data_IF_475933877989
#
_entry.id   IF_475933877989
#
_cell.length_a   1.000
_cell.length_b   1.000
_cell.length_c   1.000
_cell.angle_alpha   90.00
_cell.angle_beta   90.00
_cell.angle_gamma   90.00
#
_symmetry.space_group_name_H-M   'P 1'
#
loop_
_entity.id
_entity.type
_entity.pdbx_description
1 polymer ?
#
# COMPACT_ATOMS: atom_id res chain seq x y z
N UNK A 1 -6.43 -22.86 30.16
CA UNK A 1 -6.68 -23.01 28.91
C UNK A 1 -5.96 -23.32 27.96
N UNK A 2 -6.52 -24.10 27.04
CA UNK A 2 -5.66 -24.77 25.81
C UNK A 2 -5.70 -24.12 23.97
N UNK A 3 -5.89 -23.01 24.41
CA UNK A 3 -5.16 -22.36 23.34
C UNK A 3 -4.18 -21.52 22.87
N UNK A 4 -3.65 -21.79 21.66
CA UNK A 4 -2.40 -20.94 20.90
C UNK A 4 -2.22 -19.82 21.02
N UNK A 5 -1.15 -19.46 21.72
CA UNK A 5 -0.69 -18.35 21.40
C UNK A 5 -0.19 -17.77 20.23
N UNK A 6 0.52 -18.67 19.73
CA UNK A 6 1.30 -18.27 18.25
C UNK A 6 0.25 -19.57 17.64
N UNK A 7 0.43 -19.38 16.16
CA UNK A 7 -0.32 -20.34 15.77
C UNK A 7 1.32 -20.70 14.54
N UNK A 8 1.13 -22.52 14.65
CA UNK A 8 1.55 -22.85 14.13
C UNK A 8 1.39 -22.60 12.40
N UNK A 9 3.15 -22.45 12.41
CA UNK A 9 2.95 -21.79 10.25
C UNK A 9 4.26 -22.43 9.93
N UNK A 10 4.13 -22.66 8.61
CA UNK A 10 4.83 -22.77 7.42
C UNK A 10 4.86 -21.95 6.49
N UNK A 11 6.15 -21.09 5.90
CA UNK A 11 6.21 -20.11 5.42
C UNK A 11 7.31 -19.94 3.87
N UNK A 12 6.92 -20.04 2.73
CA UNK A 12 7.76 -20.17 2.10
C UNK A 12 7.76 -18.48 0.82
N UNK A 13 8.99 -17.97 0.86
CA UNK A 13 8.90 -17.03 0.26
C UNK A 13 10.48 -16.86 -0.70
N UNK A 14 10.01 -16.10 -2.16
CA UNK A 14 11.16 -16.42 -3.11
C UNK A 14 10.53 -14.80 -3.94
N UNK A 15 12.08 -14.41 -3.91
CA UNK A 15 11.92 -12.61 -4.53
C UNK A 15 12.75 -12.55 -5.71
N UNK A 16 12.88 -13.03 -6.86
CA UNK A 16 14.03 -13.28 -7.94
C UNK A 16 13.84 -11.61 -8.23
N UNK A 17 15.11 -11.18 -8.67
CA UNK A 17 14.89 -9.84 -9.45
C UNK A 17 16.15 -10.00 -10.79
N UNK A 18 15.47 -9.56 -11.58
CA UNK A 18 16.84 -8.90 -12.85
C UNK A 18 16.71 -8.30 -13.24
N UNK A 19 17.78 -7.44 -13.54
CA UNK A 19 18.32 -5.83 -13.61
C UNK A 19 18.97 -6.03 -14.96
N UNK A 20 18.55 -5.75 -16.27
CA UNK A 20 18.60 -4.88 -18.02
C UNK A 20 19.48 -3.79 -18.17
N UNK A 21 20.58 -3.54 -18.11
CA UNK A 21 21.10 -2.16 -18.89
C UNK A 21 21.09 -2.40 -19.87
N UNK A 22 20.30 -1.91 -21.29
CA UNK A 22 20.21 -1.88 -22.51
C UNK A 22 21.46 -0.96 -23.24
N UNK A 23 21.51 0.72 -22.35
CA UNK A 23 23.07 1.21 -22.19
C UNK A 23 22.70 2.31 -21.28
N UNK A 24 23.81 3.25 -21.90
CA UNK A 24 23.83 4.59 -20.33
C UNK A 24 22.31 4.95 -19.90
N UNK A 25 21.47 5.28 -20.85
CA UNK A 25 20.44 5.65 -20.69
C UNK A 25 18.74 5.42 -20.40
N UNK A 26 19.48 3.55 -20.94
CA UNK A 26 18.08 2.54 -20.81
C UNK A 26 18.47 1.40 -19.94
N UNK A 27 17.40 1.52 -19.18
CA UNK A 27 17.23 0.24 -18.25
C UNK A 27 15.88 -0.20 -17.67
N UNK A 28 15.86 -1.74 -17.16
CA UNK A 28 14.66 -2.52 -16.72
C UNK A 28 14.69 -3.17 -16.11
N UNK A 29 14.25 -3.50 -14.64
CA UNK A 29 14.56 -4.49 -13.61
C UNK A 29 13.15 -5.06 -13.57
N UNK A 30 12.98 -5.99 -13.55
CA UNK A 30 11.61 -7.32 -13.13
C UNK A 30 11.84 -8.13 -12.10
N UNK A 31 10.80 -8.12 -11.34
CA UNK A 31 10.91 -9.23 -10.39
C UNK A 31 9.94 -9.57 -10.17
N UNK A 32 9.63 -11.29 -9.68
CA UNK A 32 8.39 -11.48 -9.00
C UNK A 32 8.72 -12.16 -7.40
N UNK A 33 7.19 -12.01 -6.95
CA UNK A 33 7.36 -11.96 -5.22
C UNK A 33 6.48 -12.99 -5.03
N UNK A 34 6.46 -14.18 -4.22
CA UNK A 34 6.11 -14.96 -3.87
C UNK A 34 5.99 -15.00 -2.87
N UNK A 35 4.75 -15.58 -2.24
CA UNK A 35 4.65 -15.81 -0.76
C UNK A 35 3.46 -17.24 -0.94
N UNK A 36 3.90 -17.99 -0.22
CA UNK A 36 2.92 -19.58 0.46
C UNK A 36 3.07 -19.28 1.54
N UNK A 37 1.84 -19.16 2.19
CA UNK A 37 1.63 -19.59 3.81
C UNK A 37 0.60 -20.51 4.46
N UNK A 38 0.59 -21.49 4.63
CA UNK A 38 -0.39 -21.94 5.89
C UNK A 38 -0.11 -22.02 7.45
N UNK A 39 -1.04 -21.15 8.13
CA UNK A 39 -1.59 -20.83 9.14
C UNK A 39 -2.36 -21.94 10.44
N UNK A 40 -2.15 -22.58 11.41
CA UNK A 40 -3.33 -23.43 12.18
C UNK A 40 -2.90 -22.70 13.58
N UNK A 41 -4.00 -21.97 14.11
CA UNK A 41 -3.92 -21.86 16.16
C UNK A 41 -5.33 -22.26 15.95
N UNK A 42 -5.53 -22.33 17.24
CA UNK A 42 -6.73 -23.01 18.02
C UNK A 42 -6.02 -23.79 19.47
N UNK A 43 -7.09 -24.80 19.65
CA UNK A 43 -7.41 -26.03 20.47
C UNK A 43 -5.46 -26.76 20.50
N UNK A 44 -4.61 -26.63 21.41
CA UNK A 44 -3.42 -27.07 21.52
C UNK A 44 -3.85 -29.14 21.37
N UNK A 45 -5.23 -29.72 21.65
CA UNK A 45 -4.77 -31.27 21.75
C UNK A 45 -5.36 -31.19 20.11
N UNK A 46 -6.24 -29.88 19.33
CA UNK A 46 -6.31 -30.50 17.50
C UNK A 46 -5.01 -30.00 17.41
N UNK A 47 -4.39 -28.96 17.04
CA UNK A 47 -3.38 -29.00 16.68
C UNK A 47 -2.18 -30.11 16.74
N UNK A 48 -2.09 -30.81 17.98
CA UNK A 48 -1.18 -32.12 18.16
C UNK A 48 -1.95 -33.09 17.31
N UNK A 49 -3.04 -33.29 16.82
CA UNK A 49 -3.90 -34.61 16.42
C UNK A 49 -4.58 -35.47 17.27
N UNK A 50 -5.11 -34.84 18.53
CA UNK A 50 -5.73 -35.61 19.48
C UNK A 50 -6.96 -34.45 20.11
N UNK A 51 -7.44 -34.19 19.15
CA UNK A 51 -8.76 -33.35 19.25
C UNK A 51 -9.77 -34.16 19.10
N UNK A 52 -10.83 -33.66 20.32
CA UNK A 52 -12.26 -34.49 20.62
C UNK A 52 -13.63 -33.40 20.43
N UNK A 53 -14.44 -34.26 21.00
CA UNK A 53 -15.41 -32.81 20.63
C UNK A 53 -15.55 -31.48 21.73
N UNK A 54 -14.64 -32.00 22.61
CA UNK A 54 -14.66 -30.51 24.31
C UNK A 54 -12.90 -29.84 23.17
N UNK A 55 -12.18 -30.38 22.36
CA UNK A 55 -10.77 -29.89 22.04
C UNK A 55 -10.98 -29.62 20.47
N UNK A 56 -11.92 -28.87 19.76
CA UNK A 56 -11.86 -29.01 18.19
C UNK A 56 -11.97 -28.00 17.92
N UNK A 57 -11.65 -26.69 18.65
CA UNK A 57 -11.74 -25.54 17.84
C UNK A 57 -10.15 -25.34 17.29
N UNK A 58 -10.14 -24.77 16.13
CA UNK A 58 -8.69 -24.48 14.88
C UNK A 58 -8.98 -23.00 13.71
N UNK A 59 -8.39 -22.43 13.68
CA UNK A 59 -8.67 -21.16 12.78
C UNK A 59 -7.33 -21.39 12.30
N UNK A 60 -7.61 -22.24 10.52
CA UNK A 60 -6.86 -22.59 9.46
C UNK A 60 -6.62 -21.34 8.65
N UNK A 61 -5.44 -20.56 8.34
CA UNK A 61 -5.55 -19.76 7.17
C UNK A 61 -4.52 -19.96 6.11
N UNK A 62 -4.74 -20.46 4.93
CA UNK A 62 -4.34 -20.34 3.59
C UNK A 62 -4.19 -19.49 2.92
N UNK A 63 -2.98 -18.85 2.44
CA UNK A 63 -2.40 -17.95 1.68
C UNK A 63 -1.57 -18.11 0.62
N UNK A 64 -2.31 -17.45 -0.69
CA UNK A 64 -1.03 -17.66 -1.80
C UNK A 64 -0.77 -16.03 -1.96
N UNK A 65 0.39 -15.68 -2.63
CA UNK A 65 0.44 -14.30 -2.93
C UNK A 65 1.71 -14.45 -4.16
N UNK A 66 1.78 -14.35 -5.41
CA UNK A 66 2.11 -14.27 -6.64
C UNK A 66 1.71 -12.08 -7.27
N UNK A 67 3.30 -12.24 -7.04
CA UNK A 67 3.11 -10.81 -7.81
C UNK A 67 4.68 -10.27 -8.87
N UNK A 68 3.90 -9.65 -9.37
CA UNK A 68 5.64 -8.92 -10.59
C UNK A 68 5.77 -7.40 -10.12
N UNK A 69 6.64 -7.42 -10.56
CA UNK A 69 7.13 -5.61 -10.31
C UNK A 69 8.33 -5.64 -11.23
N UNK A 70 8.10 -4.18 -12.29
CA UNK A 70 8.47 -3.95 -13.79
C UNK A 70 9.03 -2.58 -13.60
N UNK A 71 10.11 -1.83 -13.91
CA UNK A 71 9.83 -0.82 -13.81
C UNK A 71 11.29 -0.90 -15.37
N UNK A 72 10.79 0.31 -16.20
CA UNK A 72 11.72 0.98 -17.30
C UNK A 72 12.14 2.16 -16.91
N UNK A 73 13.17 2.29 -17.38
CA UNK A 73 13.73 3.97 -17.36
C UNK A 73 14.24 3.90 -18.26
N UNK A 74 14.40 5.44 -18.82
CA UNK A 74 14.79 6.18 -20.02
C UNK A 74 15.29 7.24 -19.57
N UNK A 75 16.30 7.89 -19.33
CA UNK A 75 16.85 9.11 -20.16
C UNK A 75 16.65 9.57 -21.43
N UNK A 76 15.94 10.62 -21.20
CA UNK A 76 15.90 10.93 -22.95
C UNK A 76 16.85 12.61 -23.24
N UNK A 77 17.03 13.12 -22.08
CA UNK A 77 18.28 14.39 -21.97
C UNK A 77 18.76 14.04 -20.65
N UNK A 78 19.87 14.86 -20.02
CA UNK A 78 20.55 15.00 -18.83
C UNK A 78 19.47 16.05 -18.00
N UNK A 79 18.51 16.47 -18.45
CA UNK A 79 17.35 16.97 -17.66
C UNK A 79 15.78 16.07 -17.16
N UNK A 80 16.07 15.18 -18.13
CA UNK A 80 14.43 14.78 -18.63
C UNK A 80 14.67 12.79 -18.39
N UNK A 81 13.44 12.31 -17.81
CA UNK A 81 13.95 10.79 -18.06
C UNK A 81 12.34 10.04 -17.87
N UNK A 82 11.83 9.51 -18.39
CA UNK A 82 10.84 8.63 -18.99
C UNK A 82 10.94 7.80 -17.28
N UNK A 83 9.79 7.22 -16.61
CA UNK A 83 9.75 5.88 -16.12
C UNK A 83 8.33 5.75 -16.02
N UNK A 84 8.60 4.10 -16.62
CA UNK A 84 7.11 3.33 -16.66
C UNK A 84 6.97 2.03 -15.24
N UNK A 85 6.33 2.24 -14.77
CA UNK A 85 5.89 0.62 -13.60
C UNK A 85 4.74 0.02 -13.83
N UNK A 86 5.21 -1.35 -13.30
CA UNK A 86 3.79 -1.58 -13.79
C UNK A 86 3.93 -2.99 -12.54
N UNK A 87 2.79 -3.32 -11.82
CA UNK A 87 2.53 -4.82 -11.20
C UNK A 87 1.02 -4.98 -11.39
N UNK A 88 1.13 -6.89 -11.49
CA UNK A 88 0.30 -7.58 -11.23
C UNK A 88 0.30 -8.28 -10.35
N UNK A 89 -0.62 -8.35 -9.26
CA UNK A 89 -0.65 -9.31 -8.37
C UNK A 89 -1.98 -10.36 -7.94
N UNK A 90 -1.76 -11.34 -7.71
CA UNK A 90 -3.01 -12.72 -7.71
C UNK A 90 -2.77 -12.97 -6.01
N UNK A 91 -3.60 -12.90 -5.36
CA UNK A 91 -3.57 -13.07 -3.87
C UNK A 91 -4.85 -14.30 -3.42
N UNK A 92 -4.91 -15.30 -3.27
CA UNK A 92 -5.43 -16.41 -2.42
C UNK A 92 -6.11 -16.63 -1.35
N UNK A 93 -6.97 -16.34 -0.68
CA UNK A 93 -6.92 -16.65 1.06
C UNK A 93 -7.96 -17.83 0.94
N UNK A 94 -7.91 -18.76 1.99
CA UNK A 94 -8.69 -19.52 2.48
C UNK A 94 -8.65 -19.35 3.81
N UNK A 95 -9.79 -19.03 4.65
CA UNK A 95 -9.83 -18.80 5.89
C UNK A 95 -10.80 -19.86 6.52
N UNK A 96 -10.32 -21.54 7.62
CA UNK A 96 -11.50 -21.76 8.03
C UNK A 96 -11.55 -22.19 9.76
N UNK A 97 -12.61 -21.73 10.05
CA UNK A 97 -13.16 -22.17 11.57
C UNK A 97 -14.02 -23.21 11.49
N UNK A 98 -14.45 -23.74 12.59
CA UNK A 98 -15.48 -24.82 13.04
C UNK A 98 -16.82 -24.44 12.44
N UNK A 99 -17.05 -25.27 11.16
CA UNK A 99 -18.42 -25.22 10.50
C UNK A 99 -18.58 -23.65 9.51
N UNK A 100 -17.46 -22.95 9.56
CA UNK A 100 -17.21 -22.09 8.82
C UNK A 100 -15.91 -21.71 7.44
N UNK A 101 -16.18 -21.18 6.77
CA UNK A 101 -15.22 -21.06 5.59
C UNK A 101 -15.05 -20.33 4.55
N UNK A 102 -14.59 -19.19 4.34
CA UNK A 102 -14.16 -18.27 3.64
C UNK A 102 -12.74 -18.52 2.80
N UNK A 103 -13.13 -18.27 1.56
CA UNK A 103 -12.29 -18.35 0.18
C UNK A 103 -12.51 -17.96 -0.85
N UNK A 104 -11.61 -16.39 -1.03
CA UNK A 104 -11.54 -15.48 -2.14
C UNK A 104 -9.97 -15.46 -2.81
N UNK A 105 -10.45 -15.04 -3.89
CA UNK A 105 -9.22 -14.57 -4.78
C UNK A 105 -9.09 -13.07 -5.01
N UNK A 106 -8.12 -12.56 -4.72
CA UNK A 106 -8.24 -11.18 -5.47
C UNK A 106 -7.12 -10.76 -6.80
N UNK A 107 -7.29 -10.42 -7.65
CA UNK A 107 -6.12 -10.07 -8.53
C UNK A 107 -6.21 -8.39 -9.01
N UNK A 108 -5.18 -7.41 -8.33
CA UNK A 108 -4.86 -6.08 -8.65
C UNK A 108 -3.94 -5.80 -9.27
N UNK A 109 -4.26 -4.74 -10.57
CA UNK A 109 -2.75 -4.49 -11.50
C UNK A 109 -2.71 -2.93 -11.03
N UNK A 110 -1.75 -2.76 -11.51
CA UNK A 110 -1.13 -1.18 -11.50
C UNK A 110 -0.24 -0.64 -12.32
N UNK A 111 -0.53 0.50 -13.32
CA UNK A 111 0.51 1.02 -14.67
C UNK A 111 0.63 2.26 -14.01
N UNK A 112 1.63 2.89 -14.19
CA UNK A 112 2.17 4.47 -14.20
C UNK A 112 2.97 4.78 -15.01
N UNK A 113 2.99 5.57 -15.93
CA UNK A 113 3.71 6.05 -16.73
C UNK A 113 3.98 7.45 -16.49
N UNK A 114 5.58 7.84 -15.87
CA UNK A 114 5.96 9.18 -15.61
C UNK A 114 6.99 9.94 -16.55
N UNK A 115 6.94 11.56 -16.43
CA UNK A 115 7.89 11.99 -17.01
C UNK A 115 8.53 13.22 -15.69
N UNK A 116 10.10 12.52 -15.84
CA UNK A 116 10.39 13.95 -15.22
C UNK A 116 11.27 14.92 -15.47
N UNK A 117 10.87 16.26 -15.55
CA UNK A 117 11.97 17.12 -16.23
C UNK A 117 12.39 18.13 -14.98
N UNK A 118 13.91 18.34 -14.88
CA UNK A 118 14.51 18.79 -13.51
C UNK A 118 15.91 20.24 -14.44
N UNK A 119 15.14 21.30 -13.99
CA UNK A 119 15.92 22.30 -14.38
C UNK A 119 16.38 23.76 -13.67
N UNK A 120 17.24 23.56 -12.95
CA UNK A 120 18.24 24.42 -11.86
C UNK A 120 17.69 24.08 -10.27
N UNK A 121 16.83 25.41 -9.98
CA UNK A 121 16.05 25.20 -8.62
C UNK A 121 14.22 24.35 -8.73
N UNK A 122 14.27 23.80 -10.07
CA UNK A 122 12.74 23.07 -10.00
C UNK A 122 12.64 21.67 -10.68
N UNK A 123 12.17 20.75 -10.19
CA UNK A 123 11.68 19.72 -10.71
C UNK A 123 10.58 19.73 -11.31
N UNK A 124 10.20 18.78 -12.12
CA UNK A 124 8.48 18.95 -12.15
C UNK A 124 8.36 17.16 -12.63
N UNK A 125 7.25 16.52 -12.18
CA UNK A 125 6.78 15.32 -12.42
C UNK A 125 6.05 14.71 -12.69
N UNK A 126 5.07 14.34 -13.50
CA UNK A 126 3.83 14.78 -14.26
C UNK A 126 3.64 13.06 -14.65
N UNK A 127 2.55 12.48 -14.99
CA UNK A 127 2.39 10.89 -14.66
C UNK A 127 0.89 11.00 -15.25
N UNK A 128 0.24 9.38 -15.72
CA UNK A 128 -0.85 9.01 -15.72
C UNK A 128 -0.59 7.51 -14.48
N UNK A 129 -1.87 7.63 -14.39
CA UNK A 129 -1.73 6.05 -14.01
C UNK A 129 -3.13 4.69 -14.33
N UNK A 130 -3.57 3.92 -13.73
CA UNK A 130 -4.64 2.95 -13.88
C UNK A 130 -4.01 1.90 -12.92
N UNK A 131 -5.09 1.85 -12.01
CA UNK A 131 -5.11 0.70 -11.02
C UNK A 131 -6.67 0.42 -11.18
N UNK A 132 -6.60 -1.01 -10.87
CA UNK A 132 -7.48 -2.61 -11.02
C UNK A 132 -7.37 -3.20 -9.90
N UNK A 133 -8.72 -3.54 -9.30
CA UNK A 133 -8.99 -4.29 -8.02
C UNK A 133 -9.98 -5.13 -8.22
N UNK A 134 -10.07 -6.49 -8.48
CA UNK A 134 -10.75 -7.22 -8.88
C UNK A 134 -10.91 -8.90 -7.37
N UNK A 135 -11.95 -8.96 -6.86
CA UNK A 135 -11.85 -10.01 -5.52
C UNK A 135 -13.42 -10.93 -5.93
N UNK A 136 -13.43 -12.06 -6.06
CA UNK A 136 -14.04 -12.99 -6.37
C UNK A 136 -13.96 -14.27 -5.07
N UNK A 137 -15.03 -14.10 -4.60
CA UNK A 137 -15.69 -15.37 -3.61
C UNK A 137 -15.92 -16.49 -3.83
N UNK A 138 -15.53 -17.05 -3.56
CA UNK A 138 -15.96 -18.81 -3.46
C UNK A 138 -17.39 -18.96 -2.96
N UNK A 139 -18.15 -19.28 -3.57
CA UNK A 139 -19.34 -19.72 -2.83
C UNK A 139 -19.38 -21.11 -2.04
N UNK A 140 -18.99 -20.72 -0.78
CA UNK A 140 -18.78 -21.41 0.29
C UNK A 140 -20.20 -21.58 1.34
N UNK A 141 -21.44 -21.09 1.11
CA UNK A 141 -22.10 -20.77 2.15
C UNK A 141 -23.34 -20.48 1.24
N UNK A 142 -24.42 -19.97 2.02
CA UNK A 142 -26.02 -19.54 1.58
C UNK A 142 -25.68 -17.89 1.60
N UNK A 143 -24.91 -17.16 2.18
CA UNK A 143 -25.16 -15.84 2.28
C UNK A 143 -24.13 -15.26 0.96
N UNK A 144 -24.47 -13.86 0.74
CA UNK A 144 -24.42 -13.41 -0.80
C UNK A 144 -22.97 -13.25 -0.85
N UNK A 145 -22.86 -13.11 -2.02
CA UNK A 145 -21.15 -13.18 -2.34
C UNK A 145 -20.31 -11.71 -2.34
N UNK A 146 -19.64 -11.48 -1.84
CA UNK A 146 -18.73 -10.17 -1.83
C UNK A 146 -17.60 -9.55 -3.11
N UNK A 147 -18.03 -10.10 -3.98
CA UNK A 147 -17.45 -9.64 -5.09
C UNK A 147 -17.36 -7.96 -5.16
N UNK A 148 -16.23 -7.73 -5.52
CA UNK A 148 -16.37 -6.25 -5.94
C UNK A 148 -15.33 -6.36 -7.25
N UNK A 149 -15.49 -5.07 -7.77
CA UNK A 149 -14.66 -5.13 -9.20
C UNK A 149 -14.56 -3.09 -9.59
N UNK A 150 -13.03 -2.52 -8.82
CA UNK A 150 -12.84 -1.20 -8.80
C UNK A 150 -11.74 -0.72 -9.71
N UNK A 151 -11.77 -0.28 -10.37
CA UNK A 151 -10.68 0.82 -11.83
C UNK A 151 -10.73 2.16 -11.41
N UNK A 152 -9.43 2.65 -11.50
CA UNK A 152 -9.21 4.36 -11.15
C UNK A 152 -8.14 4.26 -11.96
N UNK A 153 -8.57 5.93 -12.92
CA UNK A 153 -7.58 6.20 -13.79
C UNK A 153 -7.34 7.43 -13.04
N UNK A 154 -5.88 7.58 -12.71
CA UNK A 154 -5.33 8.45 -12.38
C UNK A 154 -4.12 9.68 -13.08
N UNK A 155 -4.39 11.05 -12.97
CA UNK A 155 -3.43 11.90 -13.70
C UNK A 155 -3.13 12.92 -12.31
N UNK A 156 -1.31 13.10 -12.18
CA UNK A 156 -0.40 14.17 -11.24
C UNK A 156 0.18 14.85 -11.79
N UNK A 157 0.86 15.74 -11.56
CA UNK A 157 1.72 16.68 -11.38
C UNK A 157 1.86 17.45 -10.23
N UNK A 158 3.52 17.12 -10.44
CA UNK A 158 3.93 17.65 -8.86
C UNK A 158 5.27 17.90 -9.48
N UNK A 159 5.49 19.56 -8.15
CA UNK A 159 6.65 20.17 -8.48
C UNK A 159 7.71 20.90 -7.29
N UNK A 160 8.65 20.06 -7.36
CA UNK A 160 9.50 20.86 -5.92
C UNK A 160 10.46 21.93 -6.69
N UNK A 161 10.80 22.68 -5.48
CA UNK A 161 11.14 24.16 -6.30
C UNK A 161 11.89 24.46 -4.98
N UNK A 162 13.30 25.09 -5.67
CA UNK A 162 14.01 24.91 -4.28
C UNK A 162 14.24 27.03 -3.94
N UNK A 163 13.34 27.44 -3.26
CA UNK A 163 12.70 28.70 -3.33
C UNK A 163 14.36 29.50 -2.75
N UNK A 164 14.80 29.05 -1.86
CA UNK A 164 16.38 29.67 -1.50
C UNK A 164 16.85 28.71 -1.34
N UNK A 165 18.10 29.04 -0.33
CA UNK A 165 18.82 27.90 0.41
C UNK A 165 18.20 27.55 1.68
N UNK A 166 17.61 27.63 2.40
CA UNK A 166 16.78 27.66 3.61
C UNK A 166 15.72 27.30 3.48
N UNK A 167 14.99 27.50 2.24
CA UNK A 167 13.42 26.67 1.98
C UNK A 167 13.30 26.33 0.25
N UNK A 168 12.89 24.85 0.89
CA UNK A 168 12.23 24.07 -0.78
C UNK A 168 10.68 23.92 -0.09
N UNK A 169 10.51 24.29 -1.35
CA UNK A 169 9.01 23.63 -1.50
C UNK A 169 8.06 22.16 -2.57
N UNK A 170 7.22 21.56 -1.44
CA UNK A 170 6.81 20.52 -3.11
C UNK A 170 5.26 20.69 -2.83
N UNK A 171 4.79 21.11 -4.71
CA UNK A 171 3.42 20.98 -4.33
C UNK A 171 3.00 20.07 -5.27
N UNK A 172 1.76 19.05 -5.01
CA UNK A 172 1.16 18.46 -6.40
C UNK A 172 -0.06 18.59 -5.87
N UNK A 173 -1.03 18.05 -7.44
CA UNK A 173 -2.11 17.90 -7.47
C UNK A 173 -1.83 16.65 -8.36
N UNK A 174 -3.04 15.78 -7.73
CA UNK A 174 -3.48 14.70 -8.34
C UNK A 174 -4.95 14.27 -8.89
N UNK A 175 -5.34 14.10 -9.33
CA UNK A 175 -7.23 14.00 -9.69
C UNK A 175 -7.04 12.37 -10.15
N UNK A 176 -8.17 11.49 -9.30
CA UNK A 176 -8.23 10.31 -9.92
C UNK A 176 -9.61 10.41 -10.21
N UNK A 177 -9.98 9.26 -11.52
CA UNK A 177 -11.38 8.82 -11.64
C UNK A 177 -11.91 7.44 -11.19
N UNK A 178 -12.74 7.50 -10.01
CA UNK A 178 -12.66 5.99 -9.53
C UNK A 178 -14.21 5.63 -10.41
N UNK A 179 -14.38 4.50 -11.00
CA UNK A 179 -15.77 4.24 -11.52
C UNK A 179 -16.28 3.61 -9.86
N UNK A 180 -17.67 4.17 -10.95
CA UNK A 180 -19.07 4.21 -9.78
C UNK A 180 -18.67 4.88 -8.53
N UNK A 181 -17.44 5.67 -8.67
CA UNK A 181 -17.24 7.07 -7.34
C UNK A 181 -17.46 8.29 -7.88
N UNK A 182 -16.72 8.56 -9.36
CA UNK A 182 -16.42 9.92 -9.41
C UNK A 182 -15.22 10.28 -9.50
N UNK A 183 -14.83 11.63 -9.95
CA UNK A 183 -13.63 12.11 -9.88
C UNK A 183 -13.52 12.63 -8.36
N UNK A 184 -12.15 12.58 -7.81
CA UNK A 184 -11.35 12.96 -6.33
C UNK A 184 -10.40 13.80 -6.46
N UNK A 185 -10.41 14.73 -6.24
CA UNK A 185 -9.28 15.72 -6.34
C UNK A 185 -7.91 15.60 -5.02
N UNK A 186 -7.11 16.05 -5.15
CA UNK A 186 -5.81 15.17 -3.73
C UNK A 186 -4.40 16.24 -4.23
N UNK A 187 -4.62 17.52 -3.88
CA UNK A 187 -3.84 18.60 -3.48
C UNK A 187 -2.89 17.64 -2.26
N UNK A 188 -1.63 18.26 -2.23
CA UNK A 188 -0.89 18.33 -1.38
C UNK A 188 0.38 19.11 -1.60
N UNK A 189 0.91 19.86 -0.54
CA UNK A 189 1.78 21.15 -0.23
C UNK A 189 2.58 20.66 0.74
N UNK A 190 3.96 20.41 0.93
CA UNK A 190 4.78 20.67 1.84
C UNK A 190 5.55 21.68 1.81
N UNK A 191 6.58 22.40 3.18
CA UNK A 191 7.62 23.22 2.89
C UNK A 191 9.00 22.50 3.88
N UNK A 192 9.93 22.43 3.35
CA UNK A 192 11.09 22.23 4.50
C UNK A 192 12.17 23.79 4.69
N UNK A 193 12.26 23.61 5.75
CA UNK A 193 12.99 24.74 5.94
C UNK A 193 14.78 24.56 6.37
N UNK A 194 15.31 24.40 6.15
CA UNK A 194 16.72 24.22 6.50
C UNK A 194 16.68 25.46 7.50
N UNK A 195 16.98 25.34 9.07
CA UNK A 195 16.83 26.45 9.59
C UNK A 195 18.01 27.12 10.15
N UNK A 196 18.74 25.80 10.31
CA UNK A 196 20.49 25.70 10.88
C UNK A 196 21.25 25.10 10.20
N UNK A 197 22.65 24.62 10.57
CA UNK A 197 23.86 23.87 10.13
C UNK A 197 22.91 22.66 11.10
N UNK A 198 22.55 21.09 10.54
CA UNK A 198 22.06 20.12 11.19
C UNK A 198 20.85 20.19 11.37
N UNK A 199 19.62 21.40 11.65
CA UNK A 199 18.61 21.87 11.82
C UNK A 199 17.50 22.11 11.15
N UNK A 200 16.75 20.88 10.60
CA UNK A 200 15.77 21.40 9.63
C UNK A 200 14.30 20.88 10.03
N UNK A 201 13.57 21.55 9.68
CA UNK A 201 11.82 21.30 9.95
C UNK A 201 10.91 20.66 8.76
N UNK A 202 10.24 20.58 8.43
CA UNK A 202 9.03 20.30 7.87
C UNK A 202 7.86 20.35 7.92
N UNK A 203 6.54 21.38 7.29
CA UNK A 203 5.53 21.65 7.59
C UNK A 203 4.67 21.29 6.22
N UNK A 204 3.78 19.73 5.84
CA UNK A 204 3.17 19.70 4.83
C UNK A 204 1.49 19.21 5.25
N UNK A 205 0.45 19.02 4.49
CA UNK A 205 -0.60 18.41 4.60
C UNK A 205 -1.09 17.53 3.21
N UNK A 206 -2.20 17.32 3.12
CA UNK A 206 -2.70 16.56 1.49
C UNK A 206 -4.23 15.65 1.88
N UNK A 207 -4.43 16.11 0.95
CA UNK A 207 -5.71 14.96 1.07
C UNK A 207 -5.77 13.57 0.50
N UNK A 208 -6.67 12.72 0.92
CA UNK A 208 -6.58 11.13 0.47
C UNK A 208 -7.68 10.57 0.30
N UNK A 209 -7.80 9.34 -0.33
CA UNK A 209 -8.97 8.40 -0.18
C UNK A 209 -8.64 7.11 -0.20
N UNK A 210 -9.74 6.35 0.34
CA UNK A 210 -9.66 5.00 -0.12
C UNK A 210 -11.19 4.13 -0.48
N UNK A 211 -10.98 3.34 -1.54
CA UNK A 211 -12.75 2.39 -1.67
C UNK A 211 -12.72 1.96 -0.51
N UNK A 212 -13.85 1.45 -1.15
CA UNK A 212 -14.60 0.73 0.27
C UNK A 212 -13.72 -0.92 -0.24
N UNK A 213 -13.88 -1.06 0.68
CA UNK A 213 -13.50 -3.06 0.59
C UNK A 213 -13.77 -3.40 2.03
N UNK A 214 -13.92 -4.97 1.59
CA UNK A 214 -14.66 -6.14 3.04
C UNK A 214 -12.91 -6.44 3.40
N UNK A 215 -11.88 -5.98 3.35
CA UNK A 215 -10.84 -5.97 3.82
C UNK A 215 -10.27 -4.84 4.63
N UNK A 216 -10.90 -5.11 6.06
CA UNK A 216 -11.20 -4.18 7.05
C UNK A 216 -10.73 -5.38 8.57
N UNK A 217 -9.78 -4.30 9.10
CA UNK A 217 -9.47 -5.24 10.85
C UNK A 217 -10.43 -5.89 11.35
N UNK A 218 -11.54 -4.95 11.41
CA UNK A 218 -13.23 -5.66 11.96
C UNK A 218 -13.47 -6.95 11.38
N UNK A 219 -13.88 -6.32 9.65
CA UNK A 219 -14.00 -8.65 9.02
C UNK A 219 -13.05 -9.20 9.43
N UNK A 220 -11.65 -8.87 9.85
CA UNK A 220 -10.92 -10.00 9.61
C UNK A 220 -10.99 -10.98 10.86
N UNK A 221 -11.07 -9.97 12.09
CA UNK A 221 -11.25 -9.97 13.66
C UNK A 221 -13.10 -11.32 13.51
N UNK A 222 -13.46 -10.85 12.56
CA UNK A 222 -14.45 -12.25 12.67
C UNK A 222 -14.76 -12.90 11.46
N UNK A 223 -13.21 -12.80 10.65
CA UNK A 223 -12.81 -14.22 9.73
C UNK A 223 -13.92 -13.96 8.85
N UNK A 224 -14.51 -12.80 8.13
CA UNK A 224 -15.22 -12.45 7.12
C UNK A 224 -16.51 -12.60 7.70
N UNK A 225 -17.89 -13.15 9.08
CA UNK A 225 -18.85 -13.52 9.09
C UNK A 225 -19.46 -12.47 8.96
N UNK A 226 -20.67 -12.92 8.30
CA UNK A 226 -22.09 -12.17 8.52
C UNK A 226 -21.50 -10.76 7.77
N UNK A 227 -20.16 -10.22 7.29
CA UNK A 227 -20.26 -8.86 6.04
C UNK A 227 -20.28 -8.93 5.32
N UNK A 228 -21.21 -7.76 5.14
CA UNK A 228 -22.45 -7.64 3.96
C UNK A 228 -21.65 -7.45 2.50
N UNK A 229 -21.86 -7.68 1.02
CA UNK A 229 -20.91 -6.78 0.05
C UNK A 229 -21.39 -5.83 0.09
N UNK A 230 -20.32 -4.77 -0.51
CA UNK A 230 -20.03 -3.22 -0.91
C UNK A 230 -21.48 -3.04 -1.98
N UNK A 231 -21.96 -2.22 -1.26
CA UNK A 231 -23.23 -1.53 -2.38
C UNK A 231 -22.88 -0.05 -2.29
N UNK A 232 -22.39 -0.05 -3.67
CA UNK A 232 -21.79 1.47 -4.67
C UNK A 232 -22.89 2.40 -4.17
N UNK A 233 -24.14 2.19 -4.11
CA UNK A 233 -25.31 2.94 -3.99
C UNK A 233 -24.99 3.54 -2.17
N UNK A 234 -24.71 2.93 -1.75
CA UNK A 234 -24.61 3.01 0.05
C UNK A 234 -23.41 3.35 0.66
N UNK A 235 -22.39 2.58 0.40
CA UNK A 235 -21.25 2.81 0.67
C UNK A 235 -20.16 3.94 -0.09
N UNK A 236 -19.63 5.28 0.58
CA UNK A 236 -19.02 5.82 0.14
C UNK A 236 -17.31 5.87 0.26
N UNK A 237 -16.22 6.73 -0.52
CA UNK A 237 -15.11 6.66 -0.50
C UNK A 237 -15.10 7.03 1.02
N UNK A 238 -14.16 6.49 1.84
CA UNK A 238 -13.61 7.61 2.70
C UNK A 238 -12.39 8.26 2.02
N UNK A 239 -12.80 9.40 3.00
CA UNK A 239 -12.01 10.99 2.28
C UNK A 239 -10.44 11.04 3.77
N UNK A 240 -9.53 11.31 3.39
CA UNK A 240 -8.81 11.92 4.69
C UNK A 240 -8.13 13.41 4.34
N UNK A 241 -8.08 13.92 5.63
CA UNK A 241 -7.31 15.01 5.28
C UNK A 241 -6.21 15.42 6.17
N UNK A 242 -4.70 14.98 6.07
CA UNK A 242 -3.85 14.91 6.96
C UNK A 242 -2.78 16.18 6.22
N UNK A 243 -2.39 16.22 7.74
CA UNK A 243 -1.59 17.74 8.17
C UNK A 243 0.09 16.79 8.78
N UNK A 244 0.93 17.74 8.44
CA UNK A 244 2.19 17.11 9.41
C UNK A 244 3.26 18.07 9.86
N UNK A 245 3.81 18.17 11.29
CA UNK A 245 4.82 19.12 11.11
C UNK A 245 6.51 17.81 12.10
N UNK A 246 7.47 18.03 11.01
CA UNK A 246 8.77 17.55 11.88
C UNK A 246 9.73 18.69 12.24
N UNK A 247 10.39 18.12 13.19
CA UNK A 247 11.93 19.02 13.43
C UNK A 247 13.11 17.89 13.60
N UNK A 248 13.64 17.91 12.72
CA UNK A 248 14.79 17.21 12.66
C UNK A 248 16.37 17.93 13.07
N UNK A 249 17.33 17.08 13.88
CA UNK A 249 18.31 17.96 14.29
C UNK A 249 19.23 16.85 14.59
N UNK A 250 20.45 17.06 13.72
CA UNK A 250 22.24 15.90 13.85
C UNK A 250 22.67 16.86 13.79
N UNK A 251 24.28 16.09 14.69
CA UNK A 251 24.66 17.25 15.12
C UNK A 251 26.56 15.79 15.26
N UNK A 252 27.18 15.93 14.98
CA UNK A 252 28.31 15.24 15.49
C UNK A 252 28.90 15.93 16.80
N UNK A 253 29.41 14.50 17.45
CA UNK A 253 29.95 15.30 19.02
C UNK A 253 31.48 14.77 19.10
N UNK A 254 32.55 15.56 18.91
CA UNK A 254 33.59 14.68 18.82
C UNK A 254 33.93 14.33 17.17
N UNK A 255 34.66 13.68 17.37
CA UNK A 255 34.62 12.66 15.53
C UNK A 255 34.48 11.35 15.57
N UNK A 256 33.73 10.31 16.55
CA UNK A 256 33.17 9.46 16.69
C UNK A 256 31.64 9.19 17.29
N UNK A 257 30.99 10.09 17.65
CA UNK A 257 29.90 9.99 17.89
C UNK A 257 28.86 11.40 16.94
N UNK A 258 27.95 10.70 16.26
CA UNK A 258 26.72 11.34 15.83
C UNK A 258 25.53 11.56 17.02
N UNK A 259 24.83 12.55 16.79
CA UNK A 259 23.45 12.39 17.81
C UNK A 259 22.20 12.94 16.59
N UNK A 260 21.10 12.02 16.66
CA UNK A 260 20.40 12.62 15.72
C UNK A 260 19.03 12.49 16.23
N UNK A 261 18.12 13.44 16.52
CA UNK A 261 16.57 13.29 16.98
C UNK A 261 15.99 13.67 15.85
N UNK A 262 14.57 13.02 15.71
CA UNK A 262 13.42 13.57 15.02
C UNK A 262 12.60 13.39 15.20
N UNK A 263 11.51 14.45 15.76
CA UNK A 263 10.43 14.50 16.42
C UNK A 263 9.00 15.03 15.06
N UNK A 264 8.23 14.00 15.23
CA UNK A 264 7.34 14.45 14.18
C UNK A 264 5.52 14.46 14.83
N UNK A 265 5.33 15.39 14.36
CA UNK A 265 3.48 15.95 14.67
C UNK A 265 2.67 15.37 13.90
N UNK A 266 1.77 14.67 13.94
CA UNK A 266 0.64 14.42 12.71
C UNK A 266 -0.96 14.44 13.19
N UNK A 267 -1.68 14.76 11.95
CA UNK A 267 -2.78 15.08 12.52
C UNK A 267 -3.90 14.35 10.92
N UNK A 268 -4.37 13.89 11.13
CA UNK A 268 -5.43 12.76 10.23
C UNK A 268 -6.95 13.44 10.51
N UNK A 269 -7.61 13.39 9.99
CA UNK A 269 -9.32 13.39 10.05
C UNK A 269 -9.94 12.41 8.98
N UNK A 270 -10.62 11.22 9.43
CA UNK A 270 -11.06 10.70 8.50
C UNK A 270 -12.69 11.02 7.76
N UNK A 271 -12.96 11.07 6.85
CA UNK A 271 -14.54 11.57 6.84
C UNK A 271 -14.76 9.73 5.90
N UNK A 272 -16.15 9.73 6.78
CA UNK A 272 -17.28 8.22 5.77
C UNK A 272 -15.92 7.03 6.32
N UNK A 273 -15.16 6.84 7.51
CA UNK A 273 -14.48 6.12 8.04
C UNK A 273 -15.10 4.39 7.72
#
# INVERSE_FOLDING_TARGET
IGLSAIPQFERYVLNPKLFVYFNDKTKMNFGINTTIENRLGGDMLYIKGKGDNTHQYFEENKTQRYSTQFVFDHTVNENSFVQIKNSVSYFNRNTAIPNYEFEGTQTATFTEASYTHSKEKSEWVTGVNIWTDNFKEKQMTAFPLRDYNQTTFGAFVQNSFKATDWLQLETGLRTDYVIDYGAVFLPRVSALFQIANGLTSRIGGGFGYKTPTIFTEESERIQYQNVMPIDDNTNKLEKSYGANADINYRTNIGDDWTFSINHLFFYTYLDNP
#
